data_IF_079363116149
#
_entry.id   IF_079363116149
#
_cell.length_a   1.000
_cell.length_b   1.000
_cell.length_c   1.000
_cell.angle_alpha   90.00
_cell.angle_beta   90.00
_cell.angle_gamma   90.00
#
_symmetry.space_group_name_H-M   'P 1'
#
loop_
_entity.id
_entity.type
_entity.pdbx_description
1 polymer ?
#
# COMPACT_ATOMS: atom_id res chain seq x y z
N UNK A 1 4.07 6.19 -5.97
CA UNK A 1 3.34 5.64 -6.98
C UNK A 1 4.10 4.35 -7.50
N UNK A 2 5.25 5.18 -8.42
CA UNK A 2 6.07 4.04 -9.16
C UNK A 2 6.74 2.94 -8.13
N UNK A 3 7.27 2.93 -6.74
CA UNK A 3 7.79 2.35 -6.02
C UNK A 3 6.72 0.76 -6.14
N UNK A 4 5.30 0.65 -5.86
CA UNK A 4 4.47 -0.07 -5.74
C UNK A 4 4.21 -0.80 -7.42
N UNK A 5 3.94 0.09 -8.57
CA UNK A 5 3.90 -0.03 -9.15
C UNK A 5 5.27 -1.13 -10.65
N UNK A 6 6.55 -0.96 -10.21
CA UNK A 6 7.91 -1.37 -10.29
C UNK A 6 7.90 -2.56 -9.65
N UNK A 7 7.10 -3.19 -8.77
CA UNK A 7 7.06 -4.73 -7.83
C UNK A 7 5.97 -4.82 -8.19
N UNK A 8 6.24 -6.25 -9.05
CA UNK A 8 5.45 -7.33 -9.33
C UNK A 8 4.56 -7.68 -8.26
N UNK A 9 4.74 -8.09 -7.31
CA UNK A 9 3.81 -8.45 -6.11
C UNK A 9 2.95 -7.39 -5.94
N UNK A 10 3.25 -6.17 -5.96
CA UNK A 10 2.36 -5.19 -5.02
C UNK A 10 1.62 -4.39 -6.60
N UNK A 11 1.94 -4.71 -7.34
CA UNK A 11 1.63 -4.33 -8.73
C UNK A 11 0.00 -5.16 -9.27
N UNK A 12 0.64 -6.58 -8.88
CA UNK A 12 -0.36 -7.91 -8.83
C UNK A 12 -1.53 -7.24 -7.97
N UNK A 13 -1.59 -7.22 -7.15
CA UNK A 13 -2.56 -6.33 -5.78
C UNK A 13 -2.97 -5.79 -6.25
N UNK A 14 -2.46 -4.41 -6.77
CA UNK A 14 -3.03 -3.30 -7.36
C UNK A 14 -4.21 -3.39 -8.77
N UNK A 15 -3.61 -4.55 -9.53
CA UNK A 15 -4.49 -4.71 -10.54
C UNK A 15 -5.40 -5.69 -10.52
N UNK A 16 -5.72 -6.73 -9.34
CA UNK A 16 -6.87 -6.98 -8.94
C UNK A 16 -7.69 -7.33 -8.92
N UNK A 17 -8.65 -7.16 -10.28
CA UNK A 17 -9.97 -6.82 -10.38
C UNK A 17 -10.95 -7.36 -9.31
N UNK A 18 -10.88 -8.35 -8.36
CA UNK A 18 -11.27 -8.55 -7.05
C UNK A 18 -11.41 -7.62 -5.89
N UNK A 19 -10.48 -6.66 -5.82
CA UNK A 19 -10.10 -6.27 -4.92
C UNK A 19 -10.79 -4.62 -5.44
N UNK A 20 -12.11 -4.51 -4.92
CA UNK A 20 -12.94 -3.18 -4.67
C UNK A 20 -12.57 -2.00 -4.03
N UNK A 21 -12.44 -2.22 -2.74
CA UNK A 21 -12.09 -1.70 -1.26
C UNK A 21 -10.87 -1.12 -1.39
N UNK A 22 -10.43 0.11 -1.01
CA UNK A 22 -8.58 0.40 -1.17
C UNK A 22 -9.24 1.53 0.56
N UNK A 23 -8.51 1.49 1.28
CA UNK A 23 -7.89 2.05 2.22
C UNK A 23 -6.54 2.35 2.36
N UNK A 24 -5.93 3.92 2.68
CA UNK A 24 -4.85 4.28 2.48
C UNK A 24 -4.68 4.77 3.70
N UNK A 25 -3.27 4.84 4.63
CA UNK A 25 -2.60 5.27 5.36
C UNK A 25 -1.43 6.14 5.07
N UNK A 26 -0.73 7.49 5.41
CA UNK A 26 -0.01 8.10 5.67
C UNK A 26 0.85 8.38 7.06
N UNK A 27 2.10 8.24 7.36
CA UNK A 27 2.75 8.76 8.34
C UNK A 27 3.87 9.74 7.99
N UNK A 28 4.20 10.67 8.33
CA UNK A 28 5.09 11.66 7.53
C UNK A 28 6.24 11.09 8.72
N UNK A 29 6.03 10.88 10.23
CA UNK A 29 7.02 10.52 11.25
C UNK A 29 6.62 9.70 12.22
N UNK A 30 6.46 8.31 11.81
CA UNK A 30 6.58 7.20 12.45
C UNK A 30 7.38 6.94 13.78
N UNK A 31 6.98 6.18 14.17
CA UNK A 31 7.63 5.51 15.87
C UNK A 31 8.68 4.09 15.40
N UNK A 32 8.48 3.72 13.87
CA UNK A 32 8.81 2.11 13.51
C UNK A 32 10.02 2.19 13.92
N UNK A 33 10.75 2.99 14.71
CA UNK A 33 12.47 2.80 14.66
C UNK A 33 12.70 2.99 13.18
N UNK A 34 12.75 3.00 12.12
CA UNK A 34 12.66 3.14 10.62
C UNK A 34 13.72 4.79 10.97
N UNK A 35 14.67 4.47 9.94
CA UNK A 35 15.96 5.57 9.90
C UNK A 35 15.08 6.75 9.14
N UNK A 36 14.37 6.29 8.18
CA UNK A 36 13.17 6.88 7.02
C UNK A 36 11.86 6.74 7.91
N UNK A 37 11.01 7.55 8.92
CA UNK A 37 10.22 7.30 9.75
C UNK A 37 8.73 7.81 8.84
N UNK A 38 8.99 7.98 7.52
CA UNK A 38 7.71 8.39 6.36
C UNK A 38 7.10 7.05 6.30
N UNK A 39 6.16 7.01 6.47
CA UNK A 39 5.55 5.31 5.25
C UNK A 39 3.96 5.92 4.69
N UNK A 40 3.99 5.04 4.16
CA UNK A 40 2.42 5.01 3.29
C UNK A 40 2.15 3.14 3.58
N UNK A 41 0.45 3.38 3.81
CA UNK A 41 0.07 1.58 3.86
C UNK A 41 -1.06 1.92 3.02
N UNK A 42 -1.39 0.79 2.23
CA UNK A 42 -2.48 0.57 1.35
C UNK A 42 -3.14 -1.12 2.05
N UNK A 43 -4.90 -1.26 1.87
CA UNK A 43 -5.42 -2.26 2.39
C UNK A 43 -6.37 -2.33 1.20
N UNK A 44 -6.30 -3.39 0.75
CA UNK A 44 -6.63 -3.57 -0.22
C UNK A 44 -8.00 -5.26 0.34
N UNK A 45 -9.26 -5.15 -0.47
CA UNK A 45 -10.30 -5.50 0.49
C UNK A 45 -11.64 -5.77 -1.21
N UNK A 46 -11.94 -7.18 -0.99
CA UNK A 46 -13.31 -7.74 -1.91
C UNK A 46 -14.48 -7.82 -1.27
N UNK A 47 -15.20 -7.66 -1.83
CA UNK A 47 -16.67 -8.23 -1.17
C UNK A 47 -16.58 -9.22 -0.87
N UNK A 48 -17.68 -9.44 0.52
CA UNK A 48 -17.92 -10.89 0.92
C UNK A 48 -18.80 -11.43 0.18
#
# INVERSE_FOLDING_TARGET
MEGWMNSSGHRDNLLRPHYIYMGAGYVARGDSGSPSPTYWTQMLSSRM
#
